data_IF_970449579397
#
_entry.id   IF_970449579397
#
_cell.length_a   1.000
_cell.length_b   1.000
_cell.length_c   1.000
_cell.angle_alpha   90.00
_cell.angle_beta   90.00
_cell.angle_gamma   90.00
#
_symmetry.space_group_name_H-M   'P 1'
#
loop_
_entity.id
_entity.type
_entity.pdbx_description
1 polymer ?
2 non-polymer ?
3 non-polymer ?
4 water ?
#
# COMPACT_ATOMS: atom_id res chain seq x y z
N UNK A 1 -6.50 -4.52 1.23
CA UNK A 1 -7.89 -4.04 1.11
C UNK A 1 -8.79 -4.95 0.25
N UNK A 2 -8.22 -5.80 -0.60
CA UNK A 2 -8.88 -6.68 -1.59
C UNK A 2 -7.89 -7.75 -2.06
N UNK A 3 -8.28 -8.70 -2.95
CA UNK A 3 -7.48 -9.90 -3.22
C UNK A 3 -6.11 -9.68 -3.90
N UNK A 4 -5.94 -8.53 -4.56
CA UNK A 4 -4.63 -8.13 -5.14
C UNK A 4 -3.66 -7.84 -4.03
N UNK A 5 -4.12 -7.07 -3.05
CA UNK A 5 -3.32 -6.69 -1.87
C UNK A 5 -3.03 -7.92 -1.01
N UNK A 6 -3.97 -8.85 -0.94
CA UNK A 6 -3.80 -10.17 -0.26
C UNK A 6 -2.60 -10.97 -0.83
N UNK A 7 -2.55 -11.12 -2.15
CA UNK A 7 -1.45 -11.85 -2.82
C UNK A 7 -0.14 -11.08 -2.59
N UNK A 8 -0.13 -9.77 -2.80
CA UNK A 8 1.09 -8.94 -2.59
C UNK A 8 1.62 -9.13 -1.17
N UNK A 9 0.75 -9.03 -0.15
CA UNK A 9 1.14 -9.18 1.26
C UNK A 9 1.75 -10.55 1.51
N UNK A 10 1.16 -11.59 0.96
CA UNK A 10 1.67 -12.97 1.14
C UNK A 10 3.10 -13.08 0.60
N UNK A 11 3.39 -12.44 -0.52
CA UNK A 11 4.75 -12.40 -1.11
C UNK A 11 5.66 -11.59 -0.21
N UNK A 12 5.23 -10.40 0.23
CA UNK A 12 6.13 -9.55 1.03
C UNK A 12 6.52 -10.23 2.34
N UNK A 13 5.53 -10.89 2.99
CA UNK A 13 5.73 -11.39 4.39
C UNK A 13 6.69 -12.57 4.40
N UNK A 14 6.90 -13.29 3.30
CA UNK A 14 7.75 -14.49 3.29
C UNK A 14 8.91 -14.42 2.30
N UNK A 15 8.80 -13.61 1.24
CA UNK A 15 9.78 -13.70 0.13
C UNK A 15 10.52 -12.38 -0.09
N UNK A 16 10.62 -11.51 0.90
CA UNK A 16 11.43 -10.26 0.76
C UNK A 16 12.40 -10.12 1.92
N UNK A 17 13.51 -9.44 1.61
CA UNK A 17 14.51 -8.99 2.61
C UNK A 17 14.82 -7.55 2.26
N UNK A 18 15.46 -6.86 3.19
CA UNK A 18 16.01 -5.52 2.91
C UNK A 18 17.48 -5.72 2.51
N UNK A 19 17.83 -5.35 1.28
CA UNK A 19 19.22 -5.43 0.80
C UNK A 19 19.86 -4.05 0.85
N UNK A 20 21.09 -3.97 1.34
CA UNK A 20 21.85 -2.69 1.37
C UNK A 20 23.17 -2.89 0.65
N UNK A 21 23.41 -2.07 -0.38
CA UNK A 21 24.70 -1.99 -1.10
C UNK A 21 25.24 -0.56 -0.84
N UNK A 22 26.36 -0.23 -1.46
CA UNK A 22 26.97 1.13 -1.38
C UNK A 22 26.13 2.13 -2.17
N UNK A 23 25.18 1.65 -2.98
CA UNK A 23 24.26 2.49 -3.81
C UNK A 23 22.89 2.67 -3.16
N UNK A 24 22.61 2.09 -1.97
CA UNK A 24 21.40 2.35 -1.20
C UNK A 24 20.77 1.09 -0.57
N UNK A 25 19.57 1.29 -0.04
CA UNK A 25 18.69 0.24 0.49
C UNK A 25 17.64 -0.10 -0.56
N UNK A 26 17.42 -1.41 -0.82
CA UNK A 26 16.50 -1.92 -1.84
C UNK A 26 15.59 -3.02 -1.26
N UNK A 27 14.33 -3.02 -1.65
CA UNK A 27 13.47 -4.20 -1.57
C UNK A 27 14.19 -5.28 -2.40
N UNK A 28 14.30 -6.49 -1.86
CA UNK A 28 14.92 -7.63 -2.58
C UNK A 28 13.96 -8.81 -2.47
N UNK A 29 13.58 -9.33 -3.63
CA UNK A 29 12.72 -10.53 -3.77
C UNK A 29 13.57 -11.81 -3.74
N UNK A 30 13.28 -12.68 -2.77
CA UNK A 30 13.82 -14.06 -2.76
C UNK A 30 12.93 -14.96 -3.59
N UNK A 31 13.51 -15.78 -4.47
CA UNK A 31 12.72 -16.58 -5.44
C UNK A 31 12.70 -18.06 -5.02
N UNK A 32 13.85 -18.62 -4.63
CA UNK A 32 13.93 -20.04 -4.16
C UNK A 32 15.31 -20.22 -3.57
N UNK A 33 15.43 -21.21 -2.68
CA UNK A 33 16.73 -21.59 -2.06
C UNK A 33 17.37 -20.29 -1.54
N UNK A 34 18.59 -19.95 -1.99
CA UNK A 34 19.29 -18.73 -1.48
C UNK A 34 19.38 -17.73 -2.66
N UNK A 35 18.49 -17.83 -3.63
CA UNK A 35 18.54 -17.04 -4.89
C UNK A 35 17.53 -15.89 -4.76
N UNK A 36 18.00 -14.67 -4.98
CA UNK A 36 17.17 -13.46 -4.94
C UNK A 36 17.46 -12.59 -6.17
N UNK A 37 16.67 -11.54 -6.35
CA UNK A 37 16.87 -10.57 -7.46
C UNK A 37 16.91 -9.14 -6.90
N UNK A 38 17.57 -8.28 -7.66
CA UNK A 38 17.75 -6.86 -7.28
C UNK A 38 18.01 -6.11 -8.57
N UNK A 39 17.62 -4.80 -8.67
CA UNK A 39 18.01 -4.05 -9.87
C UNK A 39 19.54 -4.01 -10.04
N UNK A 40 19.98 -4.12 -11.31
CA UNK A 40 21.43 -4.16 -11.62
C UNK A 40 22.11 -2.86 -11.18
N UNK A 41 21.39 -1.74 -11.19
CA UNK A 41 21.98 -0.45 -10.71
C UNK A 41 22.28 -0.44 -9.19
N UNK A 42 21.86 -1.44 -8.41
CA UNK A 42 22.31 -1.60 -7.01
C UNK A 42 23.80 -1.91 -6.92
N UNK A 43 24.47 -2.33 -8.00
CA UNK A 43 25.93 -2.63 -8.07
C UNK A 43 26.35 -3.62 -6.95
N UNK A 44 25.73 -4.79 -6.93
CA UNK A 44 26.04 -5.83 -5.92
C UNK A 44 27.53 -6.16 -6.05
N UNK A 45 28.23 -6.25 -4.91
CA UNK A 45 29.63 -6.67 -4.85
C UNK A 45 29.79 -8.02 -4.19
N UNK A 46 30.94 -8.25 -3.54
CA UNK A 46 31.31 -9.53 -2.93
C UNK A 46 30.58 -9.70 -1.58
N UNK A 47 30.18 -8.60 -0.95
CA UNK A 47 29.49 -8.52 0.36
C UNK A 47 28.26 -7.60 0.18
N UNK A 48 27.15 -8.01 0.76
CA UNK A 48 25.90 -7.22 0.78
C UNK A 48 25.34 -7.30 2.21
N UNK A 49 24.54 -6.32 2.64
CA UNK A 49 23.82 -6.42 3.95
C UNK A 49 22.40 -6.90 3.67
N UNK A 50 21.94 -7.91 4.40
CA UNK A 50 20.60 -8.54 4.25
C UNK A 50 19.93 -8.39 5.63
N UNK A 51 18.92 -7.53 5.74
CA UNK A 51 18.28 -7.23 7.05
C UNK A 51 19.38 -6.82 8.05
N UNK A 52 20.34 -6.00 7.62
CA UNK A 52 21.44 -5.40 8.41
C UNK A 52 22.48 -6.42 8.89
N UNK A 53 22.55 -7.58 8.28
CA UNK A 53 23.59 -8.61 8.54
C UNK A 53 24.52 -8.71 7.34
N UNK A 54 25.81 -8.62 7.62
CA UNK A 54 26.88 -8.82 6.63
C UNK A 54 26.78 -10.22 6.03
N UNK A 55 26.62 -10.31 4.70
CA UNK A 55 26.34 -11.57 3.96
C UNK A 55 27.29 -11.66 2.75
N UNK A 56 27.98 -12.78 2.62
CA UNK A 56 28.81 -13.02 1.44
C UNK A 56 27.90 -13.31 0.25
N UNK A 57 28.29 -12.76 -0.89
CA UNK A 57 27.61 -13.03 -2.20
C UNK A 57 28.34 -14.21 -2.85
N UNK A 58 27.65 -15.33 -3.03
CA UNK A 58 28.23 -16.56 -3.63
C UNK A 58 28.29 -16.40 -5.13
N UNK A 59 27.36 -15.67 -5.75
CA UNK A 59 27.30 -15.46 -7.20
C UNK A 59 26.42 -14.26 -7.46
N UNK A 60 26.75 -13.45 -8.46
CA UNK A 60 25.87 -12.36 -8.94
C UNK A 60 25.94 -12.31 -10.47
N UNK A 61 24.78 -12.32 -11.15
CA UNK A 61 24.76 -12.31 -12.63
C UNK A 61 23.80 -11.22 -13.12
N UNK A 62 24.35 -10.20 -13.78
CA UNK A 62 23.58 -9.11 -14.40
C UNK A 62 23.02 -9.63 -15.71
N UNK A 63 21.72 -9.84 -15.81
CA UNK A 63 21.11 -10.49 -16.99
C UNK A 63 21.09 -9.52 -18.18
N UNK A 64 21.30 -10.08 -19.37
CA UNK A 64 21.18 -9.38 -20.66
C UNK A 64 20.45 -10.30 -21.62
N UNK A 65 19.69 -9.76 -22.57
CA UNK A 65 19.00 -10.60 -23.56
C UNK A 65 20.02 -11.05 -24.64
N UNK A 66 19.54 -11.89 -25.55
CA UNK A 66 20.46 -12.57 -26.50
C UNK A 66 20.93 -11.60 -27.58
N UNK A 67 20.36 -10.39 -27.66
CA UNK A 67 20.97 -9.22 -28.36
C UNK A 67 22.02 -8.49 -27.49
N UNK A 68 22.41 -8.96 -26.30
CA UNK A 68 23.42 -8.31 -25.44
C UNK A 68 22.85 -6.93 -25.06
N UNK A 69 21.53 -6.83 -24.80
CA UNK A 69 20.89 -5.62 -24.23
C UNK A 69 20.60 -5.83 -22.73
N UNK A 70 20.91 -4.82 -21.93
CA UNK A 70 20.60 -4.80 -20.49
C UNK A 70 19.14 -5.24 -20.24
N UNK A 71 18.92 -6.11 -19.21
CA UNK A 71 17.56 -6.39 -18.69
C UNK A 71 17.33 -5.75 -17.31
N UNK A 72 18.36 -5.21 -16.66
CA UNK A 72 18.26 -4.49 -15.36
C UNK A 72 17.95 -5.42 -14.18
N UNK A 73 18.05 -6.75 -14.39
CA UNK A 73 17.85 -7.74 -13.30
C UNK A 73 19.22 -8.31 -12.98
N UNK A 74 19.62 -8.28 -11.72
CA UNK A 74 20.77 -9.09 -11.22
C UNK A 74 20.23 -10.22 -10.34
N UNK A 75 20.65 -11.44 -10.63
CA UNK A 75 20.32 -12.64 -9.84
C UNK A 75 21.48 -12.84 -8.88
N UNK A 76 21.18 -12.89 -7.58
CA UNK A 76 22.20 -12.97 -6.51
C UNK A 76 22.00 -14.28 -5.75
N UNK A 77 23.07 -15.04 -5.54
CA UNK A 77 23.00 -16.17 -4.61
C UNK A 77 23.67 -15.74 -3.31
N UNK A 78 22.95 -15.85 -2.19
CA UNK A 78 23.38 -15.31 -0.89
C UNK A 78 23.95 -16.45 -0.04
N UNK A 79 25.05 -16.21 0.66
CA UNK A 79 25.55 -17.16 1.71
C UNK A 79 24.73 -17.02 2.99
N UNK A 80 23.48 -17.42 2.92
CA UNK A 80 22.51 -17.28 4.02
C UNK A 80 22.23 -18.67 4.61
N UNK A 81 21.85 -18.73 5.90
CA UNK A 81 21.61 -20.00 6.62
C UNK A 81 20.16 -20.44 6.49
N UNK A 82 19.38 -19.87 5.58
CA UNK A 82 17.94 -20.13 5.51
C UNK A 82 17.53 -19.99 4.04
N UNK A 83 16.66 -20.88 3.56
CA UNK A 83 16.08 -20.80 2.21
C UNK A 83 14.82 -19.95 2.17
N UNK A 84 14.56 -19.38 1.00
CA UNK A 84 13.26 -18.75 0.66
C UNK A 84 12.25 -19.82 0.31
N UNK A 85 11.00 -19.55 0.63
CA UNK A 85 9.86 -20.29 0.05
C UNK A 85 10.04 -20.27 -1.47
N UNK A 86 9.89 -21.40 -2.15
CA UNK A 86 9.98 -21.45 -3.61
C UNK A 86 8.70 -20.86 -4.21
N UNK A 87 8.84 -19.72 -4.90
CA UNK A 87 7.72 -19.03 -5.60
C UNK A 87 7.89 -19.06 -7.11
N UNK A 88 8.74 -19.91 -7.65
CA UNK A 88 8.93 -19.93 -9.14
C UNK A 88 7.65 -20.26 -9.89
N UNK A 89 6.69 -20.99 -9.29
CA UNK A 89 5.42 -21.30 -9.97
C UNK A 89 4.50 -20.09 -10.08
N UNK A 90 4.82 -18.94 -9.49
CA UNK A 90 4.07 -17.69 -9.68
C UNK A 90 4.68 -16.75 -10.75
N UNK A 91 5.76 -17.18 -11.39
CA UNK A 91 6.45 -16.36 -12.41
C UNK A 91 5.80 -16.65 -13.75
N UNK A 92 5.54 -15.60 -14.55
CA UNK A 92 5.05 -15.78 -15.93
C UNK A 92 6.07 -16.48 -16.81
N UNK A 93 5.56 -17.22 -17.79
CA UNK A 93 6.46 -17.87 -18.75
C UNK A 93 6.81 -16.94 -19.94
N UNK A 94 5.94 -15.99 -20.29
CA UNK A 94 6.13 -15.14 -21.48
C UNK A 94 5.90 -13.66 -21.15
N UNK A 95 6.41 -12.80 -22.04
CA UNK A 95 6.18 -11.34 -21.98
C UNK A 95 4.67 -11.10 -22.16
N UNK A 96 4.10 -10.17 -21.42
CA UNK A 96 2.64 -9.96 -21.44
C UNK A 96 2.31 -8.60 -20.87
N UNK A 97 1.09 -8.17 -21.11
CA UNK A 97 0.41 -7.03 -20.45
C UNK A 97 -0.46 -7.58 -19.32
N UNK A 98 -0.79 -6.75 -18.35
CA UNK A 98 -1.56 -7.19 -17.16
C UNK A 98 -2.58 -6.14 -16.76
N UNK A 99 -3.65 -6.57 -16.11
CA UNK A 99 -4.52 -5.57 -15.42
C UNK A 99 -4.29 -5.60 -13.89
N UNK A 100 -4.53 -4.47 -13.26
CA UNK A 100 -4.80 -4.38 -11.82
C UNK A 100 -3.59 -4.95 -11.04
N UNK A 101 -2.43 -4.34 -11.23
CA UNK A 101 -1.20 -4.74 -10.48
C UNK A 101 -1.03 -3.91 -9.21
N UNK A 102 -0.26 -4.47 -8.28
CA UNK A 102 0.18 -3.81 -7.02
C UNK A 102 1.71 -3.79 -7.03
N UNK A 103 2.28 -2.65 -6.67
CA UNK A 103 3.72 -2.48 -6.38
C UNK A 103 3.91 -2.44 -4.87
N UNK A 104 4.72 -3.34 -4.32
CA UNK A 104 4.96 -3.46 -2.87
C UNK A 104 6.43 -3.24 -2.51
N UNK A 105 6.67 -2.40 -1.51
CA UNK A 105 8.01 -1.99 -1.07
C UNK A 105 8.14 -2.22 0.41
N UNK A 106 9.32 -2.66 0.84
CA UNK A 106 9.60 -2.74 2.27
C UNK A 106 11.07 -2.34 2.54
N UNK A 107 11.28 -1.12 3.02
CA UNK A 107 12.62 -0.61 3.41
C UNK A 107 12.47 0.12 4.74
N UNK A 108 13.61 0.60 5.31
CA UNK A 108 13.62 1.56 6.46
C UNK A 108 12.80 2.85 6.15
N UNK A 109 12.91 3.39 4.96
CA UNK A 109 12.22 4.63 4.53
C UNK A 109 10.73 4.35 4.28
N UNK A 110 10.39 3.18 3.73
CA UNK A 110 9.01 2.83 3.27
C UNK A 110 8.62 1.43 3.72
N UNK A 111 8.35 1.20 5.02
CA UNK A 111 7.90 -0.08 5.51
C UNK A 111 6.42 -0.34 5.17
N UNK A 112 6.14 -1.59 4.76
CA UNK A 112 4.74 -2.05 4.59
C UNK A 112 4.01 -1.14 3.62
N UNK A 113 4.66 -0.76 2.52
CA UNK A 113 4.08 0.10 1.48
C UNK A 113 3.51 -0.73 0.33
N UNK A 114 2.25 -0.46 -0.05
CA UNK A 114 1.53 -1.14 -1.15
C UNK A 114 0.86 -0.07 -2.02
N UNK A 115 1.04 -0.14 -3.33
CA UNK A 115 0.50 0.89 -4.29
C UNK A 115 -0.28 0.18 -5.38
N UNK A 116 -1.61 0.43 -5.55
CA UNK A 116 -2.37 -0.08 -6.68
C UNK A 116 -1.98 0.78 -7.90
N UNK A 117 -1.25 0.21 -8.82
CA UNK A 117 -0.71 0.97 -9.98
C UNK A 117 -1.59 0.79 -11.20
N UNK A 118 -2.57 -0.13 -11.22
CA UNK A 118 -3.52 -0.28 -12.32
C UNK A 118 -2.96 -1.10 -13.44
N UNK A 119 -3.24 -0.68 -14.66
CA UNK A 119 -2.88 -1.41 -15.90
C UNK A 119 -1.36 -1.35 -16.13
N UNK A 120 -0.80 -2.48 -16.50
CA UNK A 120 0.65 -2.64 -16.80
C UNK A 120 0.84 -3.00 -18.29
N UNK A 121 1.54 -2.13 -19.02
CA UNK A 121 1.82 -2.28 -20.46
C UNK A 121 3.16 -3.02 -20.65
N UNK A 122 3.21 -3.99 -21.56
CA UNK A 122 4.50 -4.47 -22.12
C UNK A 122 5.08 -3.35 -22.95
N UNK A 123 5.92 -2.51 -22.36
CA UNK A 123 6.45 -1.28 -22.97
C UNK A 123 7.61 -1.64 -23.92
N UNK A 124 8.44 -2.58 -23.50
CA UNK A 124 9.56 -3.09 -24.30
C UNK A 124 10.82 -2.30 -24.06
N UNK A 125 11.23 -1.50 -25.05
CA UNK A 125 12.49 -0.73 -25.00
C UNK A 125 12.33 0.54 -24.14
N UNK A 126 13.32 0.79 -23.26
CA UNK A 126 13.45 2.01 -22.46
C UNK A 126 14.92 2.38 -22.41
N UNK A 127 15.17 3.66 -22.60
CA UNK A 127 16.49 4.26 -22.27
C UNK A 127 16.45 4.67 -20.80
N UNK A 128 16.95 3.78 -19.95
CA UNK A 128 16.87 3.83 -18.49
C UNK A 128 18.17 4.41 -17.96
N UNK A 129 18.13 5.67 -17.48
CA UNK A 129 19.35 6.36 -17.01
C UNK A 129 20.45 6.40 -18.05
N UNK A 130 20.12 6.52 -19.32
CA UNK A 130 21.10 6.44 -20.42
C UNK A 130 21.43 5.02 -20.90
N UNK A 131 20.88 3.96 -20.30
CA UNK A 131 21.25 2.57 -20.65
C UNK A 131 20.10 1.95 -21.45
N UNK A 132 20.28 1.58 -22.73
CA UNK A 132 19.23 0.88 -23.48
C UNK A 132 18.83 -0.41 -22.72
N UNK A 133 17.54 -0.55 -22.49
CA UNK A 133 16.99 -1.66 -21.65
C UNK A 133 15.82 -2.31 -22.37
N UNK A 134 15.67 -3.64 -22.29
CA UNK A 134 14.54 -4.37 -22.88
C UNK A 134 13.64 -4.99 -21.80
N UNK A 135 12.51 -5.52 -22.25
CA UNK A 135 11.50 -6.24 -21.39
C UNK A 135 11.01 -5.37 -20.23
N UNK A 136 10.78 -4.11 -20.52
CA UNK A 136 10.23 -3.15 -19.52
C UNK A 136 8.70 -3.18 -19.53
N UNK A 137 8.14 -3.21 -18.33
CA UNK A 137 6.71 -3.04 -18.03
C UNK A 137 6.52 -1.59 -17.57
N UNK A 138 5.39 -1.00 -17.94
CA UNK A 138 5.11 0.41 -17.55
C UNK A 138 3.73 0.50 -16.89
N UNK A 139 3.65 1.36 -15.89
CA UNK A 139 2.39 1.67 -15.16
C UNK A 139 2.36 3.16 -14.95
N UNK A 140 1.15 3.69 -14.94
CA UNK A 140 0.93 5.16 -14.88
C UNK A 140 0.76 5.50 -13.43
N UNK A 141 1.83 5.42 -12.65
CA UNK A 141 1.88 5.93 -11.25
C UNK A 141 3.18 6.71 -11.09
N UNK A 142 3.13 7.90 -10.42
CA UNK A 142 4.30 8.70 -10.07
C UNK A 142 5.11 8.13 -8.90
N UNK A 143 5.82 7.03 -9.23
CA UNK A 143 6.79 6.34 -8.34
C UNK A 143 8.01 7.26 -8.04
N UNK A 144 8.68 7.01 -6.91
CA UNK A 144 9.71 7.89 -6.34
C UNK A 144 10.92 7.06 -5.96
N UNK A 145 12.03 7.76 -5.75
CA UNK A 145 13.24 7.22 -5.12
C UNK A 145 12.79 6.53 -3.82
N UNK A 146 13.42 5.38 -3.57
CA UNK A 146 13.10 4.48 -2.45
C UNK A 146 12.31 3.26 -2.88
N UNK A 147 11.75 3.24 -4.11
CA UNK A 147 10.85 2.13 -4.54
C UNK A 147 11.58 1.09 -5.40
N UNK A 148 12.86 1.32 -5.79
CA UNK A 148 13.57 0.35 -6.68
C UNK A 148 13.70 -0.97 -5.93
N UNK A 149 13.43 -2.06 -6.68
CA UNK A 149 13.42 -3.42 -6.12
C UNK A 149 12.01 -3.81 -5.71
N UNK A 150 11.08 -2.84 -5.67
CA UNK A 150 9.71 -3.13 -5.25
C UNK A 150 9.15 -4.23 -6.12
N UNK A 151 8.27 -5.06 -5.55
CA UNK A 151 7.72 -6.23 -6.26
C UNK A 151 6.41 -5.85 -6.95
N UNK A 152 6.30 -6.20 -8.22
CA UNK A 152 5.04 -5.98 -9.00
C UNK A 152 4.32 -7.31 -9.12
N UNK A 153 3.07 -7.35 -8.64
CA UNK A 153 2.25 -8.58 -8.62
C UNK A 153 0.87 -8.29 -9.23
N UNK A 154 0.27 -9.35 -9.74
CA UNK A 154 -1.19 -9.45 -9.90
C UNK A 154 -1.65 -10.57 -8.95
N UNK A 155 -2.95 -10.84 -8.87
CA UNK A 155 -3.43 -12.09 -8.22
C UNK A 155 -2.79 -13.28 -8.96
N UNK A 156 -2.01 -14.01 -8.20
CA UNK A 156 -1.44 -15.29 -8.57
C UNK A 156 -0.17 -15.12 -9.33
N UNK A 157 0.28 -13.88 -9.70
CA UNK A 157 1.56 -13.75 -10.47
C UNK A 157 2.50 -12.67 -9.91
N UNK A 158 3.79 -13.03 -9.85
CA UNK A 158 4.90 -12.10 -9.55
C UNK A 158 5.52 -11.74 -10.89
N UNK A 159 5.30 -10.49 -11.37
CA UNK A 159 5.57 -10.20 -12.82
C UNK A 159 6.81 -9.32 -13.03
N UNK A 160 7.36 -8.66 -12.02
CA UNK A 160 8.49 -7.75 -12.26
C UNK A 160 9.00 -7.12 -10.97
N UNK A 161 10.11 -6.40 -11.11
CA UNK A 161 10.69 -5.59 -10.03
C UNK A 161 10.89 -4.16 -10.56
N UNK A 162 10.48 -3.18 -9.74
CA UNK A 162 10.54 -1.74 -10.06
C UNK A 162 12.00 -1.31 -10.26
N UNK A 163 12.30 -0.61 -11.38
CA UNK A 163 13.71 -0.22 -11.70
C UNK A 163 13.81 1.28 -12.00
N UNK A 164 12.70 1.99 -12.17
CA UNK A 164 12.78 3.44 -12.47
C UNK A 164 11.46 4.14 -12.69
N UNK A 165 11.55 5.44 -12.99
CA UNK A 165 10.35 6.24 -13.32
C UNK A 165 10.74 7.55 -13.99
N UNK A 166 9.77 8.26 -14.55
CA UNK A 166 10.02 9.58 -15.21
C UNK A 166 9.20 10.69 -14.52
N UNK A 167 8.71 10.48 -13.32
CA UNK A 167 7.88 11.48 -12.62
C UNK A 167 6.40 11.19 -12.74
N UNK A 168 5.91 10.70 -13.88
CA UNK A 168 4.47 10.38 -14.13
C UNK A 168 4.21 8.86 -14.33
N UNK A 169 5.18 8.17 -14.93
CA UNK A 169 5.15 6.68 -15.15
C UNK A 169 6.25 6.00 -14.30
N UNK A 170 6.00 4.72 -13.99
CA UNK A 170 6.97 3.82 -13.33
C UNK A 170 7.26 2.68 -14.25
N UNK A 171 8.44 2.11 -14.09
CA UNK A 171 8.97 1.05 -14.99
C UNK A 171 9.52 -0.11 -14.14
N UNK A 172 9.15 -1.32 -14.58
CA UNK A 172 9.62 -2.55 -13.91
C UNK A 172 10.33 -3.43 -14.96
N UNK A 173 11.33 -4.17 -14.52
CA UNK A 173 11.95 -5.25 -15.33
C UNK A 173 11.12 -6.51 -15.17
N UNK A 174 10.79 -7.17 -16.27
CA UNK A 174 10.03 -8.43 -16.23
C UNK A 174 10.79 -9.50 -15.45
N UNK A 175 10.04 -10.31 -14.72
CA UNK A 175 10.57 -11.62 -14.24
C UNK A 175 9.91 -12.71 -15.08
N UNK A 176 10.72 -13.60 -15.60
CA UNK A 176 10.27 -14.75 -16.38
C UNK A 176 10.74 -16.04 -15.70
N UNK A 177 9.90 -17.06 -15.77
CA UNK A 177 10.22 -18.40 -15.20
C UNK A 177 11.60 -18.90 -15.69
N UNK A 178 11.92 -18.64 -16.97
CA UNK A 178 13.17 -19.15 -17.59
C UNK A 178 14.45 -18.55 -17.00
N UNK A 179 14.35 -17.46 -16.23
CA UNK A 179 15.55 -16.89 -15.58
C UNK A 179 16.04 -17.80 -14.43
N UNK A 180 15.17 -18.67 -13.91
CA UNK A 180 15.38 -19.39 -12.60
C UNK A 180 15.22 -20.91 -12.69
N UNK A 181 15.35 -21.47 -13.88
CA UNK A 181 15.65 -22.92 -14.06
C UNK A 181 17.06 -23.16 -13.47
N UNK A 182 17.22 -24.22 -12.63
CA UNK A 182 18.49 -24.62 -11.94
C UNK A 182 18.85 -26.07 -12.33
N UNK B 2 7.99 10.62 2.94
CA UNK B 2 8.47 11.75 3.83
C UNK B 2 8.32 11.44 5.32
N UNK B 3 8.21 12.50 6.20
CA UNK B 3 7.60 12.38 7.54
C UNK B 3 6.09 12.07 7.49
N UNK B 4 5.50 12.10 6.28
CA UNK B 4 4.17 11.54 5.96
C UNK B 4 4.02 10.09 6.41
N UNK B 5 5.01 9.21 6.14
CA UNK B 5 4.99 7.79 6.62
C UNK B 5 5.13 7.71 8.15
N UNK B 6 6.01 8.47 8.80
CA UNK B 6 6.03 8.55 10.28
C UNK B 6 4.65 8.88 10.85
N UNK B 7 4.05 9.95 10.31
CA UNK B 7 2.77 10.47 10.81
C UNK B 7 1.71 9.36 10.66
N UNK B 8 1.60 8.75 9.49
CA UNK B 8 0.60 7.71 9.22
C UNK B 8 0.81 6.57 10.23
N UNK B 9 2.07 6.17 10.50
CA UNK B 9 2.37 5.08 11.48
C UNK B 9 1.99 5.46 12.89
N UNK B 10 2.25 6.72 13.30
CA UNK B 10 1.94 7.25 14.66
C UNK B 10 0.43 7.21 14.91
N UNK B 11 -0.34 7.58 13.88
CA UNK B 11 -1.83 7.51 13.99
C UNK B 11 -2.31 6.05 13.99
N UNK B 12 -1.73 5.22 13.12
CA UNK B 12 -2.04 3.75 13.07
C UNK B 12 -1.85 3.16 14.48
N UNK B 13 -0.67 3.39 15.05
CA UNK B 13 -0.20 2.67 16.27
C UNK B 13 -1.10 3.00 17.47
N UNK B 14 -1.44 4.25 17.69
CA UNK B 14 -2.17 4.63 18.92
C UNK B 14 -3.68 4.85 18.67
N UNK B 15 -4.10 5.17 17.45
CA UNK B 15 -5.48 5.65 17.21
C UNK B 15 -6.31 4.73 16.28
N UNK B 16 -5.81 3.60 15.84
CA UNK B 16 -6.54 2.74 14.88
C UNK B 16 -6.83 1.38 15.54
N UNK B 17 -8.09 0.95 15.57
CA UNK B 17 -8.51 -0.38 16.08
C UNK B 17 -9.26 -1.13 14.98
N UNK B 18 -9.45 -2.44 15.17
CA UNK B 18 -10.23 -3.29 14.24
C UNK B 18 -11.67 -3.35 14.77
N UNK B 19 -12.62 -2.83 14.03
CA UNK B 19 -14.04 -2.89 14.44
C UNK B 19 -14.74 -3.99 13.62
N UNK B 20 -15.58 -4.79 14.25
CA UNK B 20 -16.32 -5.84 13.51
C UNK B 20 -17.82 -5.67 13.83
N UNK B 21 -18.57 -5.40 12.78
CA UNK B 21 -20.06 -5.31 12.80
C UNK B 21 -20.64 -6.60 12.19
N UNK B 22 -21.95 -6.64 12.10
CA UNK B 22 -22.65 -7.71 11.34
C UNK B 22 -22.05 -7.85 9.93
N UNK B 23 -21.51 -6.77 9.35
CA UNK B 23 -21.00 -6.76 7.95
C UNK B 23 -19.54 -7.23 7.84
N UNK B 24 -18.83 -7.37 8.93
CA UNK B 24 -17.42 -7.80 8.93
C UNK B 24 -16.51 -6.72 9.49
N UNK B 25 -15.24 -6.70 9.04
CA UNK B 25 -14.17 -5.94 9.73
C UNK B 25 -13.92 -4.62 8.99
N UNK B 26 -13.75 -3.57 9.79
CA UNK B 26 -13.50 -2.20 9.31
C UNK B 26 -12.33 -1.61 10.11
N UNK B 27 -11.47 -0.88 9.41
CA UNK B 27 -10.50 0.01 10.06
C UNK B 27 -11.24 1.15 10.79
N UNK B 28 -11.06 1.27 12.08
CA UNK B 28 -11.80 2.26 12.88
C UNK B 28 -10.77 3.25 13.45
N UNK B 29 -11.07 4.55 13.34
CA UNK B 29 -10.25 5.62 13.95
C UNK B 29 -10.86 6.09 15.28
N UNK B 30 -10.08 5.93 16.34
CA UNK B 30 -10.42 6.59 17.61
C UNK B 30 -9.93 8.02 17.65
N UNK B 31 -10.80 8.93 18.05
CA UNK B 31 -10.53 10.39 17.90
C UNK B 31 -10.16 10.99 19.27
N UNK B 32 -10.89 10.70 20.30
CA UNK B 32 -10.65 11.21 21.69
C UNK B 32 -11.56 10.44 22.65
N UNK B 33 -11.22 10.40 23.95
CA UNK B 33 -12.10 9.74 24.96
C UNK B 33 -12.50 8.35 24.44
N UNK B 34 -13.82 8.05 24.38
CA UNK B 34 -14.28 6.74 23.83
C UNK B 34 -15.05 6.96 22.50
N UNK B 35 -14.69 8.01 21.80
CA UNK B 35 -15.34 8.45 20.55
C UNK B 35 -14.49 8.01 19.37
N UNK B 36 -15.11 7.27 18.44
CA UNK B 36 -14.44 6.78 17.22
C UNK B 36 -15.33 7.04 16.01
N UNK B 37 -14.78 6.85 14.82
CA UNK B 37 -15.52 6.98 13.54
C UNK B 37 -15.34 5.73 12.69
N UNK B 38 -16.37 5.48 11.91
CA UNK B 38 -16.43 4.29 11.01
C UNK B 38 -17.34 4.71 9.84
N UNK B 39 -17.21 4.14 8.63
CA UNK B 39 -18.17 4.43 7.57
C UNK B 39 -19.59 4.02 7.95
N UNK B 40 -20.56 4.84 7.51
CA UNK B 40 -21.98 4.57 7.82
C UNK B 40 -22.39 3.19 7.24
N UNK B 41 -21.83 2.78 6.10
CA UNK B 41 -22.19 1.47 5.50
C UNK B 41 -21.77 0.29 6.36
N UNK B 42 -21.00 0.48 7.45
CA UNK B 42 -20.64 -0.63 8.37
C UNK B 42 -21.86 -1.13 9.16
N UNK B 43 -22.92 -0.35 9.23
CA UNK B 43 -24.19 -0.78 9.88
C UNK B 43 -23.93 -1.14 11.37
N UNK B 44 -23.44 -0.14 12.09
CA UNK B 44 -23.16 -0.27 13.53
C UNK B 44 -24.49 -0.54 14.26
N UNK B 45 -24.45 -1.52 15.15
CA UNK B 45 -25.60 -1.89 15.98
C UNK B 45 -25.41 -1.49 17.42
N UNK B 46 -26.04 -2.26 18.30
CA UNK B 46 -26.01 -2.05 19.75
C UNK B 46 -24.68 -2.57 20.31
N UNK B 47 -24.12 -3.58 19.67
CA UNK B 47 -22.86 -4.25 20.12
C UNK B 47 -21.90 -4.23 18.91
N UNK B 48 -20.64 -4.03 19.20
CA UNK B 48 -19.54 -4.11 18.20
C UNK B 48 -18.36 -4.87 18.84
N UNK B 49 -17.53 -5.49 18.00
CA UNK B 49 -16.24 -6.05 18.46
C UNK B 49 -15.12 -5.06 18.16
N UNK B 50 -14.33 -4.77 19.18
CA UNK B 50 -13.15 -3.83 19.09
C UNK B 50 -11.91 -4.67 19.41
N UNK B 51 -11.08 -4.97 18.40
CA UNK B 51 -9.92 -5.88 18.56
C UNK B 51 -10.39 -7.21 19.19
N UNK B 52 -11.52 -7.73 18.72
CA UNK B 52 -12.10 -9.07 19.05
C UNK B 52 -12.75 -9.07 20.44
N UNK B 53 -12.91 -7.91 21.11
CA UNK B 53 -13.65 -7.76 22.38
C UNK B 53 -15.08 -7.26 22.12
N UNK B 54 -16.08 -8.03 22.52
CA UNK B 54 -17.51 -7.58 22.55
C UNK B 54 -17.65 -6.27 23.35
N UNK B 55 -18.19 -5.20 22.71
CA UNK B 55 -18.19 -3.81 23.27
C UNK B 55 -19.58 -3.18 23.03
N UNK B 56 -20.22 -2.71 24.08
CA UNK B 56 -21.51 -2.00 23.93
C UNK B 56 -21.23 -0.68 23.20
N UNK B 57 -22.06 -0.39 22.21
CA UNK B 57 -22.07 0.96 21.57
C UNK B 57 -23.11 1.83 22.31
N UNK B 58 -22.63 2.81 23.05
CA UNK B 58 -23.52 3.67 23.86
C UNK B 58 -24.33 4.60 22.95
N UNK B 59 -23.72 5.07 21.85
CA UNK B 59 -24.32 6.08 20.96
C UNK B 59 -23.72 5.88 19.58
N UNK B 60 -24.57 5.98 18.55
CA UNK B 60 -24.14 5.99 17.13
C UNK B 60 -24.90 7.12 16.42
N UNK B 61 -24.16 7.98 15.74
CA UNK B 61 -24.73 9.11 14.96
C UNK B 61 -24.27 9.01 13.50
N UNK B 62 -25.21 8.75 12.58
CA UNK B 62 -24.96 8.73 11.12
C UNK B 62 -24.95 10.19 10.65
N UNK B 63 -23.78 10.79 10.47
CA UNK B 63 -23.66 12.25 10.29
C UNK B 63 -24.31 12.71 8.97
N UNK B 64 -24.99 13.85 9.09
CA UNK B 64 -25.55 14.60 7.92
C UNK B 64 -25.21 16.08 8.12
N UNK B 65 -25.07 16.82 7.03
CA UNK B 65 -24.74 18.26 7.13
C UNK B 65 -26.02 19.09 7.24
N UNK B 66 -25.87 20.40 7.26
CA UNK B 66 -27.02 21.32 7.49
C UNK B 66 -27.93 21.43 6.27
N UNK B 67 -27.54 20.92 5.12
CA UNK B 67 -28.45 20.70 3.98
C UNK B 67 -29.23 19.38 4.13
N UNK B 68 -29.07 18.68 5.27
CA UNK B 68 -29.69 17.36 5.54
C UNK B 68 -29.22 16.36 4.48
N UNK B 69 -27.93 16.37 4.16
CA UNK B 69 -27.33 15.44 3.21
C UNK B 69 -26.38 14.50 3.98
N UNK B 70 -26.39 13.24 3.60
CA UNK B 70 -25.46 12.20 4.11
C UNK B 70 -24.02 12.69 3.98
N UNK B 71 -23.22 12.36 5.02
CA UNK B 71 -21.72 12.50 4.99
C UNK B 71 -21.01 11.13 5.04
N UNK B 72 -21.71 10.03 5.27
CA UNK B 72 -21.20 8.65 5.25
C UNK B 72 -20.23 8.36 6.42
N UNK B 73 -20.21 9.21 7.42
CA UNK B 73 -19.41 9.01 8.69
C UNK B 73 -20.40 8.70 9.77
N UNK B 74 -20.14 7.66 10.54
CA UNK B 74 -20.86 7.41 11.79
C UNK B 74 -19.91 7.64 12.96
N UNK B 75 -20.32 8.51 13.88
CA UNK B 75 -19.58 8.74 15.15
C UNK B 75 -20.14 7.77 16.18
N UNK B 76 -19.29 6.99 16.82
CA UNK B 76 -19.70 6.04 17.89
C UNK B 76 -19.06 6.43 19.24
N UNK B 77 -19.81 6.21 20.32
CA UNK B 77 -19.35 6.33 21.74
C UNK B 77 -19.32 4.93 22.32
N UNK B 78 -18.13 4.44 22.68
CA UNK B 78 -17.91 3.02 23.03
C UNK B 78 -17.90 2.86 24.58
N UNK B 79 -18.53 1.79 25.07
CA UNK B 79 -18.42 1.37 26.50
C UNK B 79 -17.12 0.55 26.72
N UNK B 80 -15.98 1.23 26.90
CA UNK B 80 -14.65 0.60 27.13
C UNK B 80 -13.81 1.48 28.04
N UNK B 81 -12.93 0.84 28.82
CA UNK B 81 -12.08 1.54 29.83
C UNK B 81 -11.04 2.39 29.12
N UNK B 82 -10.40 1.84 28.08
CA UNK B 82 -9.33 2.55 27.33
C UNK B 82 -9.91 3.85 26.76
N UNK B 83 -9.16 4.92 26.92
CA UNK B 83 -9.42 6.23 26.27
C UNK B 83 -8.45 6.37 25.09
N UNK B 84 -8.92 6.92 23.96
CA UNK B 84 -8.09 7.18 22.78
C UNK B 84 -7.24 8.43 23.01
N UNK B 85 -6.00 8.41 22.54
CA UNK B 85 -5.12 9.60 22.45
C UNK B 85 -5.85 10.67 21.66
N UNK B 86 -6.02 11.88 22.22
CA UNK B 86 -6.75 12.99 21.55
C UNK B 86 -5.97 13.41 20.30
N UNK B 87 -6.61 13.42 19.11
CA UNK B 87 -6.01 13.83 17.82
C UNK B 87 -6.88 14.89 17.16
N UNK B 88 -7.80 15.49 17.91
CA UNK B 88 -8.70 16.56 17.35
C UNK B 88 -7.91 17.74 16.78
N UNK B 89 -6.71 18.02 17.32
CA UNK B 89 -5.84 19.11 16.82
C UNK B 89 -5.24 18.79 15.47
N UNK B 90 -5.32 17.53 14.98
CA UNK B 90 -4.85 17.17 13.62
C UNK B 90 -5.97 17.15 12.55
N UNK B 91 -7.20 17.49 12.96
CA UNK B 91 -8.35 17.49 12.00
C UNK B 91 -8.42 18.86 11.32
N UNK B 92 -8.57 18.88 9.99
CA UNK B 92 -8.78 20.14 9.25
C UNK B 92 -10.03 20.90 9.74
N UNK B 93 -9.88 22.23 9.74
CA UNK B 93 -11.01 23.13 10.11
C UNK B 93 -11.93 23.30 8.91
N UNK B 94 -11.38 23.25 7.69
CA UNK B 94 -12.13 23.54 6.44
C UNK B 94 -11.93 22.42 5.41
N UNK B 95 -12.80 22.40 4.41
CA UNK B 95 -12.69 21.56 3.21
C UNK B 95 -11.45 22.00 2.43
N UNK B 96 -10.69 21.07 1.87
CA UNK B 96 -9.43 21.43 1.16
C UNK B 96 -9.01 20.28 0.23
N UNK B 97 -8.10 20.59 -0.70
CA UNK B 97 -7.32 19.62 -1.51
C UNK B 97 -5.98 19.39 -0.79
N UNK B 98 -5.34 18.26 -1.11
CA UNK B 98 -4.10 17.82 -0.43
C UNK B 98 -3.16 17.10 -1.42
N UNK B 99 -1.86 17.12 -1.09
CA UNK B 99 -0.85 16.30 -1.81
C UNK B 99 -0.29 15.22 -0.91
N UNK B 100 0.18 14.14 -1.53
CA UNK B 100 1.13 13.24 -0.84
C UNK B 100 0.39 12.56 0.34
N UNK B 101 -0.85 12.12 0.12
CA UNK B 101 -1.64 11.43 1.16
C UNK B 101 -1.30 9.94 1.23
N UNK B 102 -1.53 9.37 2.41
CA UNK B 102 -1.38 7.93 2.72
C UNK B 102 -2.71 7.42 3.29
N UNK B 103 -3.15 6.30 2.77
CA UNK B 103 -4.31 5.54 3.26
C UNK B 103 -3.76 4.36 4.06
N UNK B 104 -4.15 4.27 5.33
CA UNK B 104 -3.65 3.27 6.30
C UNK B 104 -4.77 2.30 6.71
N UNK B 105 -4.59 1.03 6.32
CA UNK B 105 -5.55 -0.10 6.50
C UNK B 105 -5.12 -0.94 7.69
N UNK B 106 -6.06 -1.33 8.53
CA UNK B 106 -5.74 -2.20 9.67
C UNK B 106 -6.93 -3.14 9.93
N UNK B 107 -6.80 -4.41 9.52
CA UNK B 107 -7.81 -5.46 9.83
C UNK B 107 -7.08 -6.74 10.20
N UNK B 108 -7.82 -7.80 10.51
CA UNK B 108 -7.18 -9.13 10.81
C UNK B 108 -6.48 -9.64 9.55
N UNK B 109 -7.06 -9.40 8.41
CA UNK B 109 -6.53 -9.83 7.09
C UNK B 109 -5.35 -8.95 6.64
N UNK B 110 -5.42 -7.63 6.92
CA UNK B 110 -4.50 -6.59 6.40
C UNK B 110 -3.98 -5.80 7.59
N UNK B 111 -3.09 -6.37 8.42
CA UNK B 111 -2.60 -5.66 9.57
C UNK B 111 -1.57 -4.62 9.13
N UNK B 112 -1.58 -3.44 9.72
CA UNK B 112 -0.46 -2.49 9.37
C UNK B 112 -0.12 -2.41 7.85
N UNK B 113 -1.05 -2.04 6.95
CA UNK B 113 -0.80 -1.82 5.49
C UNK B 113 -0.90 -0.31 5.10
N UNK B 114 0.09 0.29 4.44
CA UNK B 114 0.17 1.73 4.08
C UNK B 114 0.13 1.87 2.56
N UNK B 115 -0.86 2.62 2.06
CA UNK B 115 -1.13 2.80 0.61
C UNK B 115 -0.98 4.25 0.25
N UNK B 116 0.16 4.67 -0.31
CA UNK B 116 0.37 6.04 -0.78
C UNK B 116 -0.63 6.26 -1.92
N UNK B 117 -1.50 7.23 -1.77
CA UNK B 117 -2.52 7.45 -2.83
C UNK B 117 -2.19 8.71 -3.63
N UNK B 118 -1.40 9.60 -3.02
CA UNK B 118 -0.84 10.80 -3.66
C UNK B 118 -1.80 11.94 -3.58
N UNK B 119 -2.18 12.45 -4.74
CA UNK B 119 -2.98 13.69 -4.83
C UNK B 119 -4.44 13.39 -4.47
N UNK B 120 -4.96 14.23 -3.58
CA UNK B 120 -6.36 14.14 -3.06
C UNK B 120 -7.14 15.42 -3.45
N UNK B 121 -8.24 15.27 -4.16
CA UNK B 121 -9.12 16.39 -4.57
C UNK B 121 -10.33 16.53 -3.63
N UNK B 122 -10.73 17.74 -3.28
CA UNK B 122 -12.08 18.07 -2.80
C UNK B 122 -13.07 17.85 -3.95
N UNK B 123 -13.66 16.67 -4.00
CA UNK B 123 -14.51 16.18 -5.12
C UNK B 123 -15.92 16.74 -4.88
N UNK B 124 -16.36 16.76 -3.61
CA UNK B 124 -17.64 17.28 -3.12
C UNK B 124 -18.77 16.27 -3.22
N UNK B 125 -19.67 16.44 -4.19
CA UNK B 125 -20.90 15.63 -4.31
C UNK B 125 -20.59 14.28 -4.94
N UNK B 126 -21.14 13.19 -4.37
CA UNK B 126 -21.08 11.84 -4.95
C UNK B 126 -22.41 11.12 -4.67
N UNK B 127 -22.95 10.50 -5.69
CA UNK B 127 -24.04 9.52 -5.48
C UNK B 127 -23.41 8.19 -5.09
N UNK B 128 -23.38 7.89 -3.81
CA UNK B 128 -22.68 6.71 -3.26
C UNK B 128 -23.69 5.60 -2.96
N UNK B 129 -23.75 4.58 -3.80
CA UNK B 129 -24.70 3.46 -3.63
C UNK B 129 -26.14 3.91 -3.72
N UNK B 130 -26.39 4.98 -4.48
CA UNK B 130 -27.74 5.54 -4.62
C UNK B 130 -28.05 6.63 -3.61
N UNK B 131 -27.16 6.90 -2.66
CA UNK B 131 -27.36 7.98 -1.64
C UNK B 131 -26.53 9.21 -1.98
N UNK B 132 -27.18 10.38 -2.16
CA UNK B 132 -26.48 11.65 -2.33
C UNK B 132 -25.63 11.94 -1.07
N UNK B 133 -24.34 12.23 -1.33
CA UNK B 133 -23.30 12.37 -0.28
C UNK B 133 -22.50 13.65 -0.54
N UNK B 134 -22.17 14.34 0.55
CA UNK B 134 -21.32 15.55 0.48
C UNK B 134 -19.91 15.29 1.06
N UNK B 135 -19.03 16.27 0.81
CA UNK B 135 -17.67 16.38 1.40
C UNK B 135 -16.83 15.13 1.09
N UNK B 136 -16.91 14.66 -0.14
CA UNK B 136 -16.09 13.53 -0.60
C UNK B 136 -14.73 14.05 -1.09
N UNK B 137 -13.67 13.37 -0.64
CA UNK B 137 -12.30 13.46 -1.16
C UNK B 137 -12.05 12.34 -2.16
N UNK B 138 -11.33 12.63 -3.24
CA UNK B 138 -11.11 11.62 -4.28
C UNK B 138 -9.58 11.50 -4.54
N UNK B 139 -9.16 10.28 -4.76
CA UNK B 139 -7.77 9.93 -5.16
C UNK B 139 -7.85 8.81 -6.20
N UNK B 140 -6.78 8.69 -7.01
CA UNK B 140 -6.68 7.54 -7.92
C UNK B 140 -6.63 6.27 -7.09
N UNK B 141 -7.30 5.23 -7.53
CA UNK B 141 -7.37 3.92 -6.81
C UNK B 141 -7.83 2.88 -7.81
N UNK B 142 -6.95 2.51 -8.78
CA UNK B 142 -7.34 1.65 -9.90
C UNK B 142 -7.34 0.17 -9.54
N UNK B 143 -8.23 -0.20 -8.64
CA UNK B 143 -8.37 -1.54 -8.03
C UNK B 143 -9.81 -1.62 -7.47
N UNK B 144 -10.35 -2.82 -7.39
CA UNK B 144 -11.67 -3.03 -6.72
C UNK B 144 -11.28 -3.50 -5.30
N UNK B 145 -11.33 -2.57 -4.36
CA UNK B 145 -11.12 -2.75 -2.90
C UNK B 145 -12.44 -3.21 -2.25
N UNK B 146 -12.32 -3.94 -1.14
CA UNK B 146 -13.44 -4.31 -0.26
C UNK B 146 -13.88 -3.14 0.62
N UNK B 147 -14.75 -3.45 1.56
CA UNK B 147 -15.44 -2.46 2.42
C UNK B 147 -14.59 -1.92 3.58
N UNK B 148 -13.46 -2.54 3.95
CA UNK B 148 -12.85 -2.37 5.28
C UNK B 148 -12.37 -0.93 5.46
N UNK B 149 -12.04 -0.25 4.37
CA UNK B 149 -11.60 1.16 4.44
C UNK B 149 -10.28 1.38 5.18
N UNK B 150 -10.10 2.59 5.73
CA UNK B 150 -8.80 3.02 6.23
C UNK B 150 -8.73 4.51 6.43
N UNK B 151 -7.67 4.94 7.08
CA UNK B 151 -7.53 6.35 7.52
C UNK B 151 -6.66 7.06 6.51
N UNK B 152 -7.07 8.24 6.07
CA UNK B 152 -6.29 9.08 5.11
C UNK B 152 -5.60 10.20 5.87
N UNK B 153 -4.28 10.27 5.72
CA UNK B 153 -3.42 11.28 6.40
C UNK B 153 -2.55 11.98 5.38
N UNK B 154 -2.15 13.19 5.74
CA UNK B 154 -1.00 13.90 5.10
C UNK B 154 0.00 14.18 6.19
N UNK B 155 1.11 14.83 5.89
CA UNK B 155 2.00 15.25 7.00
C UNK B 155 1.17 16.23 7.84
N UNK B 156 0.99 15.88 9.10
CA UNK B 156 0.38 16.73 10.12
C UNK B 156 -1.11 16.75 10.18
N UNK B 157 -1.83 16.07 9.27
CA UNK B 157 -3.30 16.12 9.31
C UNK B 157 -3.92 14.74 9.12
N UNK B 158 -5.00 14.54 9.85
CA UNK B 158 -5.92 13.37 9.62
C UNK B 158 -7.14 13.88 8.84
N UNK B 159 -7.23 13.56 7.56
CA UNK B 159 -8.12 14.30 6.63
C UNK B 159 -9.41 13.52 6.32
N UNK B 160 -9.48 12.21 6.50
CA UNK B 160 -10.67 11.49 6.05
C UNK B 160 -10.55 10.00 6.34
N UNK B 161 -11.66 9.30 6.10
CA UNK B 161 -11.73 7.81 6.17
C UNK B 161 -12.30 7.32 4.84
N UNK B 162 -11.73 6.26 4.29
CA UNK B 162 -12.11 5.66 2.99
C UNK B 162 -13.53 5.06 3.06
N UNK B 163 -14.41 5.48 2.14
CA UNK B 163 -15.84 5.01 2.18
C UNK B 163 -16.27 4.29 0.90
N UNK B 164 -15.51 4.34 -0.20
CA UNK B 164 -15.89 3.61 -1.42
C UNK B 164 -14.99 3.86 -2.59
N UNK B 165 -15.42 3.46 -3.77
CA UNK B 165 -14.62 3.64 -4.98
C UNK B 165 -15.31 3.05 -6.20
N UNK B 166 -14.87 3.40 -7.41
CA UNK B 166 -15.57 3.04 -8.68
C UNK B 166 -14.63 2.21 -9.57
N UNK B 167 -13.57 1.60 -9.00
CA UNK B 167 -12.55 0.76 -9.69
C UNK B 167 -11.43 1.54 -10.36
N UNK B 168 -11.59 2.84 -10.52
CA UNK B 168 -10.60 3.81 -11.04
C UNK B 168 -10.23 4.82 -9.94
N UNK B 169 -11.24 5.26 -9.18
CA UNK B 169 -11.05 6.30 -8.14
C UNK B 169 -11.50 5.74 -6.81
N UNK B 170 -10.87 6.25 -5.76
CA UNK B 170 -11.19 5.99 -4.35
C UNK B 170 -11.77 7.24 -3.72
N UNK B 171 -12.69 7.03 -2.78
CA UNK B 171 -13.46 8.14 -2.13
C UNK B 171 -13.37 8.01 -0.63
N UNK B 172 -13.09 9.14 0.02
CA UNK B 172 -13.03 9.28 1.47
C UNK B 172 -14.02 10.35 1.89
N UNK B 173 -14.64 10.16 3.05
CA UNK B 173 -15.41 11.18 3.76
C UNK B 173 -14.45 12.07 4.54
N UNK B 174 -14.62 13.38 4.39
CA UNK B 174 -13.80 14.37 5.12
C UNK B 174 -14.02 14.24 6.62
N UNK B 175 -12.96 14.38 7.41
CA UNK B 175 -13.08 14.60 8.85
C UNK B 175 -12.80 16.10 9.07
N UNK B 176 -13.67 16.74 9.81
CA UNK B 176 -13.56 18.19 10.12
C UNK B 176 -13.57 18.34 11.64
N UNK B 177 -12.84 19.36 12.10
CA UNK B 177 -12.68 19.62 13.53
C UNK B 177 -14.05 19.84 14.17
N UNK B 178 -14.94 20.49 13.44
CA UNK B 178 -16.27 20.86 14.00
C UNK B 178 -17.13 19.64 14.28
N UNK B 179 -16.78 18.44 13.79
CA UNK B 179 -17.66 17.28 14.04
C UNK B 179 -17.57 16.77 15.49
N UNK B 180 -16.51 17.20 16.18
CA UNK B 180 -16.08 16.67 17.50
C UNK B 180 -15.95 17.78 18.57
N UNK B 181 -16.27 19.03 18.26
CA UNK B 181 -16.35 20.09 19.30
C UNK B 181 -17.58 19.84 20.19
X LIG C 1 26.30 1.83 -21.05
X LIG C 1 25.51 -0.27 -20.16
X LIG C 1 27.56 3.39 -19.60
X LIG C 1 26.87 2.16 -19.81
X LIG C 1 25.63 0.64 -21.21
X LIG C 1 24.75 -1.54 -20.31
X LIG C 1 26.06 0.07 -18.94
X LIG C 1 26.79 4.16 -17.13
X LIG C 1 26.74 1.27 -18.75
X LIG C 1 24.63 -2.22 -19.20
X LIG C 1 24.28 -1.89 -21.38
X LIG C 1 26.81 4.60 -18.83
X LIG C 1 27.53 5.82 -19.01
X LIG C 1 25.48 4.50 -19.35
X LIG D 1 -18.77 13.81 19.08
X LIG D 1 -19.60 13.07 20.18
X LIG D 1 -17.46 14.66 19.92
X LIG D 1 -19.75 15.24 18.60
#
# INVERSE_FOLDING_TARGET
>A
MGPGFDFAQAIMKKNTVIARTEKGEFTMLGVYDRVAVIPTHASVGEIIYINDVETRVLDACALRDLTDTNLEITIVKLDRNQKFRDIRHFLPRCEDDYNDAVLSVHTSKFPNMYIPVGQVTNYGFLNLGGTPTHRILMYNFPTRAGQCGGVVTTTGKVIGIHVGGNGAQGFAAMLLHSYFTD
>B
MGPGFDFAQAIMKKNTVIARTEKGEFTMLGVYDRVAVIPTHASVGEIIYINDVETRVLDACALRDLTDTNLEITIVKLDRNQKFRDIRHFLPRCEDDYNDAVLSVHTSKFPNMYIPVGQVTNYGFLNLGGTPTHRILMYNFPTRAGQCGGVVTTTGKVIGIHVGGNGAQGFAAMLLHSYFTD
>C hetero
1 4MB C3 C5 N1 C2 C4 C6 C9 C12 C10 O7 O8 S11 O14 O13
>D hetero
1 DMS S O C1 C2
#
